data_IF_636251594121
#
_entry.id   IF_636251594121
#
_cell.length_a   1.000
_cell.length_b   1.000
_cell.length_c   1.000
_cell.angle_alpha   90.00
_cell.angle_beta   90.00
_cell.angle_gamma   90.00
#
_symmetry.space_group_name_H-M   'P 1'
#
loop_
_entity.id
_entity.type
_entity.pdbx_description
1 polymer ?
#
# COMPACT_ATOMS: atom_id res chain seq x y z
N UNK A 1 25.85 34.50 45.18
CA UNK A 1 25.40 34.67 43.93
C UNK A 1 25.82 32.84 42.90
N UNK A 2 24.97 32.19 42.55
CA UNK A 2 25.69 31.54 41.90
C UNK A 2 24.16 30.77 40.81
N UNK A 3 24.49 30.80 39.89
CA UNK A 3 24.11 30.95 38.49
C UNK A 3 22.88 29.67 38.13
N UNK A 4 22.01 30.05 38.01
CA UNK A 4 20.67 29.23 37.71
C UNK A 4 20.36 29.16 36.18
N UNK A 5 20.97 27.56 36.09
CA UNK A 5 21.20 27.05 34.37
C UNK A 5 20.01 26.93 33.91
N UNK A 6 19.04 27.69 33.34
CA UNK A 6 18.00 27.24 32.71
C UNK A 6 18.00 26.35 31.48
N UNK A 7 17.66 25.03 31.96
CA UNK A 7 18.15 23.56 31.18
C UNK A 7 16.54 24.20 29.86
N UNK A 8 17.22 24.50 28.71
CA UNK A 8 16.53 24.47 27.76
C UNK A 8 15.97 22.70 27.25
N UNK A 9 14.88 22.62 27.66
CA UNK A 9 14.13 21.11 26.94
C UNK A 9 14.11 21.84 25.76
N UNK A 10 15.15 21.08 24.84
CA UNK A 10 14.67 20.47 23.16
C UNK A 10 13.25 19.94 23.07
N UNK A 11 12.14 20.47 23.21
CA UNK A 11 11.19 19.88 22.33
C UNK A 11 11.64 18.96 21.23
N UNK A 12 11.92 17.89 21.41
CA UNK A 12 11.10 16.83 20.11
C UNK A 12 10.12 16.91 19.48
N UNK A 13 9.54 17.95 19.55
CA UNK A 13 8.17 17.98 18.54
C UNK A 13 8.62 16.95 17.33
N UNK A 14 8.22 15.46 17.24
CA UNK A 14 8.30 15.06 16.16
C UNK A 14 7.50 15.89 14.81
N UNK A 15 8.49 16.26 14.12
CA UNK A 15 8.12 16.70 12.89
C UNK A 15 6.84 16.30 12.22
N UNK A 16 5.29 16.35 12.21
CA UNK A 16 4.06 15.56 11.45
C UNK A 16 4.73 16.63 10.25
N UNK A 17 5.39 15.83 8.90
CA UNK A 17 5.82 16.11 8.07
C UNK A 17 3.89 16.72 7.60
N UNK A 18 4.10 17.82 7.28
CA UNK A 18 2.64 18.00 6.00
C UNK A 18 2.91 17.05 4.74
N UNK A 19 2.29 15.77 4.93
CA UNK A 19 2.36 15.11 4.04
C UNK A 19 0.78 15.09 2.63
N UNK A 20 1.49 15.00 1.32
CA UNK A 20 0.19 15.02 0.22
C UNK A 20 0.10 13.98 -0.05
N UNK A 21 -1.12 13.42 -0.29
CA UNK A 21 -1.35 11.95 -1.01
C UNK A 21 -1.95 12.42 -2.41
N UNK A 22 -2.16 11.71 -3.23
CA UNK A 22 -2.46 11.46 -4.69
C UNK A 22 -2.89 9.79 -5.02
N UNK A 23 -3.89 9.59 -5.93
CA UNK A 23 -4.76 8.40 -5.97
C UNK A 23 -3.31 8.08 -7.19
N UNK A 24 -3.13 7.03 -7.08
CA UNK A 24 -2.12 6.10 -7.84
C UNK A 24 -3.10 5.14 -8.83
N UNK A 25 -3.52 4.50 -8.54
CA UNK A 25 -4.75 3.44 -8.82
C UNK A 25 -5.80 2.79 -8.36
N UNK A 26 -7.26 2.54 -8.32
CA UNK A 26 -7.55 2.19 -7.89
C UNK A 26 -8.42 1.24 -8.77
N UNK A 27 -9.31 -0.46 -8.11
CA UNK A 27 -10.02 -1.21 -8.95
C UNK A 27 -10.93 -2.07 -8.18
N UNK A 28 -11.91 -2.03 -8.95
CA UNK A 28 -13.47 -2.46 -8.57
C UNK A 28 -13.81 -3.92 -9.01
N UNK A 29 -13.67 -5.07 -8.04
CA UNK A 29 -13.64 -6.24 -8.74
C UNK A 29 -13.93 -7.28 -7.41
N UNK A 30 -14.95 -8.97 -8.37
CA UNK A 30 -14.79 -9.90 -7.51
C UNK A 30 -13.38 -10.42 -7.40
N UNK A 31 -12.28 -10.68 -6.50
CA UNK A 31 -11.51 -11.69 -6.11
C UNK A 31 -11.26 -12.32 -7.18
N UNK A 32 -12.02 -13.28 -7.38
CA UNK A 32 -12.17 -14.51 -8.45
C UNK A 32 -13.20 -14.65 -9.52
N UNK A 33 -13.53 -13.14 -10.39
CA UNK A 33 -13.96 -13.27 -11.32
C UNK A 33 -13.81 -13.22 -12.58
N UNK A 34 -12.24 -13.09 -12.16
CA UNK A 34 -11.12 -12.27 -13.34
C UNK A 34 -10.83 -10.71 -13.61
N UNK A 35 -10.55 -10.48 -13.99
CA UNK A 35 -9.71 -8.88 -13.95
C UNK A 35 -10.34 -8.07 -13.53
N UNK A 36 -10.27 -6.95 -12.68
CA UNK A 36 -11.08 -6.17 -12.04
C UNK A 36 -11.32 -5.10 -12.97
N UNK A 37 -12.35 -4.34 -12.67
CA UNK A 37 -12.68 -2.78 -13.09
C UNK A 37 -11.50 -1.50 -12.53
N UNK A 38 -11.17 -1.06 -13.73
CA UNK A 38 -9.84 0.07 -13.40
C UNK A 38 -11.08 1.23 -12.95
N UNK A 39 -10.86 1.67 -12.11
CA UNK A 39 -12.34 3.15 -11.44
C UNK A 39 -11.28 4.12 -11.16
N UNK A 40 -9.98 4.50 -11.33
CA UNK A 40 -9.09 5.25 -10.68
C UNK A 40 -9.87 6.80 -11.03
N UNK A 41 -10.02 6.80 -12.38
CA UNK A 41 -10.90 8.32 -12.94
C UNK A 41 -12.19 8.23 -12.37
N UNK A 42 -12.70 7.26 -11.34
CA UNK A 42 -13.71 7.34 -10.59
C UNK A 42 -13.80 8.24 -8.89
N UNK A 43 -13.00 7.70 -8.85
CA UNK A 43 -12.14 7.66 -7.26
C UNK A 43 -11.80 9.26 -7.20
N UNK A 44 -12.60 10.26 -6.09
CA UNK A 44 -12.53 11.90 -6.23
C UNK A 44 -12.11 11.71 -4.52
N UNK A 45 -11.50 12.65 -4.47
CA UNK A 45 -11.49 13.38 -3.51
C UNK A 45 -11.49 15.17 -2.78
N UNK A 46 -12.63 15.35 -2.97
CA UNK A 46 -13.57 16.71 -3.25
C UNK A 46 -12.91 17.39 -1.67
N UNK A 47 -12.12 17.92 -1.57
CA UNK A 47 -11.15 18.63 0.13
C UNK A 47 -9.56 18.33 0.73
N UNK A 48 -9.17 17.26 -0.63
CA UNK A 48 -7.80 17.30 -0.24
C UNK A 48 -7.58 15.51 0.75
N UNK A 49 -7.27 15.50 1.12
CA UNK A 49 -6.22 14.46 1.85
C UNK A 49 -6.22 14.70 3.53
N UNK A 50 -6.32 13.88 4.49
CA UNK A 50 -7.24 12.39 3.83
C UNK A 50 -8.69 12.33 3.57
N UNK A 51 -9.01 11.47 2.93
CA UNK A 51 -10.51 11.24 2.38
C UNK A 51 -10.87 10.20 2.20
N UNK A 52 -12.04 9.89 2.37
CA UNK A 52 -12.58 8.81 2.65
C UNK A 52 -13.34 8.23 0.88
N UNK A 53 -13.09 7.00 0.80
CA UNK A 53 -13.96 6.72 -0.35
C UNK A 53 -14.63 5.11 -0.59
N UNK A 54 -15.78 5.50 -0.47
CA UNK A 54 -16.74 4.38 -0.32
C UNK A 54 -16.83 3.54 -1.10
N UNK A 55 -16.32 2.24 -0.48
CA UNK A 55 -16.77 0.97 -1.38
C UNK A 55 -18.46 0.58 -2.12
N UNK A 56 -18.70 1.37 -2.96
CA UNK A 56 -19.97 1.08 -3.46
C UNK A 56 -19.94 1.15 -5.02
N UNK A 57 -20.84 -0.42 -5.58
CA UNK A 57 -21.20 -0.35 -6.82
C UNK A 57 -21.41 0.32 -7.99
N UNK A 58 -22.28 1.57 -7.37
CA UNK A 58 -23.68 2.04 -8.60
C UNK A 58 -22.36 3.32 -8.58
N UNK A 59 -21.08 3.59 -7.22
CA UNK A 59 -20.52 4.92 -7.57
C UNK A 59 -19.23 4.44 -8.98
N UNK A 60 -19.02 3.08 -9.02
CA UNK A 60 -18.39 2.75 -10.46
C UNK A 60 -19.02 2.35 -11.37
N UNK A 61 -20.44 2.33 -11.99
CA UNK A 61 -21.06 1.71 -12.99
C UNK A 61 -21.44 0.51 -12.85
N UNK A 62 -21.55 0.02 -11.69
CA UNK A 62 -21.80 -2.07 -11.51
C UNK A 62 -23.00 -1.65 -10.17
N UNK A 63 -24.17 -1.89 -10.83
CA UNK A 63 -25.60 -1.87 -10.39
C UNK A 63 -26.33 -3.28 -9.70
N UNK A 64 -24.64 -4.44 -10.68
CA UNK A 64 -24.90 -5.80 -9.50
C UNK A 64 -24.44 -5.20 -8.22
N UNK A 65 -25.47 -6.15 -6.93
CA UNK A 65 -25.42 -6.29 -5.50
C UNK A 65 -24.51 -7.07 -5.54
N UNK A 66 -23.05 -7.41 -5.34
CA UNK A 66 -22.65 -8.32 -5.29
C UNK A 66 -21.23 -7.94 -3.71
N UNK A 67 -21.79 -8.85 -2.43
CA UNK A 67 -20.63 -8.58 -1.58
C UNK A 67 -19.45 -9.16 -0.94
N UNK A 68 -19.47 -9.83 -2.34
CA UNK A 68 -17.95 -10.33 -2.72
C UNK A 68 -16.76 -9.62 -3.17
N UNK A 69 -17.69 -8.53 -3.85
CA UNK A 69 -16.75 -7.30 -4.62
C UNK A 69 -15.94 -6.42 -3.45
N UNK A 70 -14.96 -6.15 -4.07
CA UNK A 70 -13.77 -5.74 -2.95
C UNK A 70 -13.01 -4.30 -3.95
N UNK A 71 -13.38 -2.97 -3.25
CA UNK A 71 -12.78 -1.81 -3.76
C UNK A 71 -10.87 -2.01 -3.44
N UNK A 72 -10.00 -1.94 -3.96
CA UNK A 72 -8.92 -1.54 -3.61
C UNK A 72 -8.62 -0.15 -4.26
N UNK A 73 -7.79 0.47 -3.15
CA UNK A 73 -7.47 1.84 -3.93
C UNK A 73 -5.74 1.42 -3.12
N UNK A 74 -4.94 2.14 -3.79
CA UNK A 74 -3.11 2.25 -3.84
C UNK A 74 -3.32 4.12 -4.25
N UNK A 75 -2.48 4.48 -3.08
CA UNK A 75 -2.03 5.96 -3.22
C UNK A 75 -0.75 6.46 -3.04
N UNK A 76 0.13 7.41 -3.19
CA UNK A 76 1.23 7.78 -2.82
C UNK A 76 1.22 9.24 -2.07
N UNK A 77 2.20 8.73 -0.73
CA UNK A 77 2.49 10.38 -0.58
C UNK A 77 3.85 10.55 -0.54
N UNK A 78 3.44 12.02 -0.50
CA UNK A 78 4.95 12.87 -0.32
C UNK A 78 5.21 14.12 0.86
N UNK A 79 6.09 14.00 1.31
CA UNK A 79 7.84 13.86 0.76
C UNK A 79 7.99 12.39 1.02
N UNK A 80 7.77 11.68 2.01
CA UNK A 80 8.26 10.18 2.05
C UNK A 80 8.37 8.99 1.12
N UNK A 81 7.73 9.35 -0.04
CA UNK A 81 7.66 8.31 -1.08
C UNK A 81 7.15 7.18 -0.33
N UNK A 82 5.94 7.06 0.49
CA UNK A 82 4.82 6.05 0.38
C UNK A 82 4.19 5.91 -0.73
N UNK A 83 4.00 4.41 -0.45
CA UNK A 83 2.94 3.57 -1.96
C UNK A 83 2.06 3.30 -0.43
N UNK A 84 0.55 3.36 -0.65
CA UNK A 84 0.11 2.79 0.64
C UNK A 84 -1.25 2.62 -0.06
N UNK A 85 -1.65 1.26 0.04
CA UNK A 85 -2.68 0.71 -0.04
C UNK A 85 -3.83 0.26 0.71
N UNK A 86 -5.05 -0.04 0.44
CA UNK A 86 -6.33 -0.73 1.33
C UNK A 86 -7.38 -1.21 1.00
N UNK A 87 -7.77 -2.33 1.22
CA UNK A 87 -8.87 -3.20 0.35
C UNK A 87 -9.99 -2.93 1.54
N UNK A 88 -11.03 -2.79 0.68
CA UNK A 88 -12.48 -2.06 1.16
C UNK A 88 -14.05 -3.51 0.59
N UNK A 89 -14.49 -4.03 1.58
CA UNK A 89 -15.78 -5.09 0.80
C UNK A 89 -16.75 -3.58 0.77
N UNK A 90 -17.37 -3.82 0.35
CA UNK A 90 -18.88 -3.36 -0.13
C UNK A 90 -19.39 -2.70 1.27
N UNK A 91 -19.94 -1.46 1.74
CA UNK A 91 -20.63 -1.22 2.63
C UNK A 91 -19.25 -0.08 3.52
N UNK A 92 -17.97 -0.53 3.45
CA UNK A 92 -16.95 0.09 4.24
C UNK A 92 -16.62 1.20 3.08
N UNK A 93 -15.57 1.53 3.79
CA UNK A 93 -14.52 2.94 3.04
C UNK A 93 -13.22 2.99 3.21
N UNK A 94 -12.45 2.79 2.39
CA UNK A 94 -11.14 3.49 2.18
C UNK A 94 -10.69 4.48 3.15
N UNK A 95 -10.20 4.63 3.56
CA UNK A 95 -9.69 6.15 4.37
C UNK A 95 -8.33 6.19 3.60
N UNK A 96 -7.86 6.76 2.99
CA UNK A 96 -6.58 7.39 1.64
C UNK A 96 -5.94 8.22 2.87
N UNK A 97 -5.05 8.10 3.36
CA UNK A 97 -4.03 9.07 4.63
C UNK A 97 -2.78 8.48 4.46
N UNK A 98 -2.01 9.76 4.83
CA UNK A 98 -0.23 9.38 4.99
C UNK A 98 -0.36 9.07 6.18
N UNK A 99 -0.43 8.01 6.35
CA UNK A 99 0.41 7.70 8.12
C UNK A 99 1.68 7.31 7.81
N UNK A 100 2.10 7.53 9.09
CA UNK A 100 3.53 7.77 9.60
C UNK A 100 4.57 8.85 9.18
N UNK A 101 5.59 9.18 10.13
CA UNK A 101 6.36 9.86 10.08
C UNK A 101 7.15 9.93 9.07
N UNK A 102 7.96 10.86 8.66
CA UNK A 102 9.30 10.80 7.64
C UNK A 102 9.65 9.96 8.31
N UNK A 103 10.75 8.60 7.11
CA UNK A 103 11.17 7.68 7.36
C UNK A 103 12.59 8.51 7.90
N UNK A 104 13.42 7.88 8.97
CA UNK A 104 14.37 8.05 9.81
C UNK A 104 15.49 7.94 8.81
N UNK A 105 15.52 6.85 8.26
CA UNK A 105 16.63 6.83 6.88
C UNK A 105 15.95 6.43 5.78
N UNK A 106 15.79 6.91 4.66
CA UNK A 106 14.87 6.71 3.72
C UNK A 106 15.61 6.24 3.11
N UNK A 107 15.62 4.58 2.98
CA UNK A 107 15.73 3.69 2.23
C UNK A 107 15.44 3.03 1.24
N UNK A 108 15.33 2.84 -0.13
CA UNK A 108 14.68 2.85 -1.25
C UNK A 108 14.09 0.99 -1.29
N UNK A 109 13.20 1.06 -2.09
CA UNK A 109 12.67 -0.15 -2.03
C UNK A 109 12.65 -0.63 -3.76
N UNK A 110 13.59 -2.26 -3.90
CA UNK A 110 13.84 -2.37 -4.97
C UNK A 110 13.38 -4.27 -5.27
N UNK A 111 12.30 -3.70 -6.26
CA UNK A 111 11.70 -5.19 -6.45
C UNK A 111 12.59 -6.29 -7.39
N UNK A 112 13.46 -7.29 -6.32
CA UNK A 112 13.87 -8.37 -7.35
C UNK A 112 13.07 -9.08 -7.98
N UNK A 113 12.14 -10.20 -7.18
CA UNK A 113 11.11 -10.88 -7.83
C UNK A 113 9.63 -11.24 -6.57
N UNK A 114 8.81 -11.13 -7.91
CA UNK A 114 7.51 -11.31 -6.76
C UNK A 114 6.87 -12.37 -8.02
N UNK A 115 5.86 -13.40 -7.53
CA UNK A 115 5.33 -14.63 -7.56
C UNK A 115 3.84 -14.11 -6.93
N UNK A 116 2.94 -14.63 -7.38
CA UNK A 116 1.25 -14.81 -7.56
C UNK A 116 0.86 -16.24 -8.10
N UNK A 117 -0.04 -17.28 -7.06
CA UNK A 117 -0.53 -18.09 -7.30
C UNK A 117 -0.57 -19.57 -5.64
N UNK A 118 -1.38 -20.03 -6.19
CA UNK A 118 -1.56 -21.49 -5.13
C UNK A 118 -0.81 -22.09 -4.59
N UNK A 119 -0.61 -23.53 -4.19
CA UNK A 119 0.47 -24.59 -3.72
C UNK A 119 0.60 -25.20 -5.37
N UNK A 120 -0.33 -25.04 -6.43
CA UNK A 120 -0.06 -26.21 -7.83
C UNK A 120 0.50 -25.14 -8.71
N UNK A 121 0.15 -24.08 -8.50
CA UNK A 121 0.84 -23.24 -9.95
C UNK A 121 0.50 -21.93 -9.33
N UNK A 122 2.20 -21.16 -9.92
CA UNK A 122 2.68 -19.27 -9.80
C UNK A 122 2.74 -19.05 -11.23
N UNK A 123 2.46 -17.39 -10.95
CA UNK A 123 2.91 -16.98 -12.21
C UNK A 123 3.62 -15.85 -11.87
N UNK A 124 4.78 -15.06 -12.62
CA UNK A 124 5.77 -13.95 -12.13
C UNK A 124 5.07 -12.82 -12.22
N UNK A 125 4.79 -11.65 -11.33
CA UNK A 125 3.87 -10.89 -11.28
C UNK A 125 5.03 -9.21 -11.22
N UNK A 126 6.34 -10.02 -11.42
CA UNK A 126 7.61 -8.82 -11.10
C UNK A 126 7.17 -7.44 -11.18
N UNK A 127 7.04 -7.63 -12.61
CA UNK A 127 6.27 -5.97 -12.94
C UNK A 127 5.44 -5.18 -12.52
N UNK A 128 4.54 -6.23 -12.31
CA UNK A 128 3.06 -5.58 -11.84
C UNK A 128 3.26 -5.06 -10.29
N UNK A 129 4.17 -5.76 -9.72
CA UNK A 129 4.40 -5.17 -8.17
C UNK A 129 5.62 -4.26 -8.57
N UNK A 130 6.30 -4.21 -9.37
CA UNK A 130 7.14 -2.85 -9.53
C UNK A 130 6.15 -1.54 -9.57
N UNK A 131 5.47 -1.78 -11.24
CA UNK A 131 4.35 -0.58 -11.10
C UNK A 131 3.46 -0.49 -9.95
N UNK A 132 3.23 -0.93 -8.95
CA UNK A 132 2.44 -0.90 -7.88
C UNK A 132 3.35 0.26 -6.83
N UNK A 133 4.77 -0.32 -6.64
CA UNK A 133 5.81 -0.02 -5.99
C UNK A 133 6.12 1.22 -6.20
N UNK A 134 6.48 1.34 -7.91
CA UNK A 134 7.02 2.86 -8.45
C UNK A 134 8.36 3.11 -7.82
N UNK A 135 8.53 3.88 -8.45
CA UNK A 135 10.28 4.22 -8.19
C UNK A 135 10.54 5.15 -7.25
N UNK A 136 11.63 4.44 -6.43
CA UNK A 136 11.79 5.70 -5.05
C UNK A 136 11.03 5.45 -3.96
N UNK A 137 9.77 4.19 -3.66
CA UNK A 137 9.34 3.68 -3.22
C UNK A 137 10.49 3.63 -1.28
N UNK A 138 9.77 4.58 -0.41
CA UNK A 138 10.69 3.58 1.00
C UNK A 138 9.84 2.92 1.76
N UNK A 139 8.33 2.84 1.25
CA UNK A 139 7.42 2.30 1.89
C UNK A 139 6.25 1.74 0.33
N UNK A 140 5.97 0.31 0.81
CA UNK A 140 5.03 -0.17 -0.30
C UNK A 140 4.10 -0.87 0.40
N UNK A 141 3.20 -0.60 0.16
CA UNK A 141 1.96 -1.55 0.31
C UNK A 141 0.95 -2.39 -0.89
N UNK A 142 1.17 -3.50 -1.26
CA UNK A 142 0.84 -4.06 -1.78
C UNK A 142 -0.19 -5.06 -1.81
N UNK A 143 -1.21 -4.70 -2.64
CA UNK A 143 -2.78 -5.74 -2.23
C UNK A 143 -2.84 -6.80 -2.88
N UNK A 144 -2.83 -7.76 -2.53
CA UNK A 144 -2.80 -9.33 -2.83
C UNK A 144 -4.36 -9.54 -3.31
N UNK A 145 -4.74 -8.92 -4.76
CA UNK A 145 -5.98 -9.20 -5.18
C UNK A 145 -5.93 -10.36 -6.31
N UNK A 146 -6.31 -11.61 -6.51
CA UNK A 146 -6.89 -12.27 -8.49
C UNK A 146 -7.04 -11.19 -8.94
N UNK A 147 -7.74 -10.25 -9.11
CA UNK A 147 -8.26 -9.57 -10.07
C UNK A 147 -7.17 -8.36 -10.54
N UNK A 148 -6.22 -8.47 -10.00
CA UNK A 148 -5.01 -7.08 -10.09
C UNK A 148 -3.93 -8.10 -10.87
N UNK A 149 -3.83 -9.18 -10.10
CA UNK A 149 -2.42 -10.69 -11.07
C UNK A 149 -3.09 -11.29 -11.52
N UNK A 150 -4.47 -11.70 -11.86
CA UNK A 150 -4.85 -12.91 -12.48
C UNK A 150 -5.09 -13.94 -11.78
N UNK A 151 -5.79 -15.17 -12.28
CA UNK A 151 -6.24 -16.47 -11.57
C UNK A 151 -5.65 -17.66 -11.97
N UNK A 152 -4.25 -17.46 -11.52
CA UNK A 152 -3.53 -18.95 -12.11
C UNK A 152 -4.37 -20.71 -11.93
N UNK A 153 -5.30 -20.48 -10.59
CA UNK A 153 -6.27 -21.44 -9.99
C UNK A 153 -7.50 -21.05 -9.19
N UNK A 154 -8.08 -21.95 -8.54
CA UNK A 154 -9.23 -21.89 -8.19
C UNK A 154 -8.67 -21.83 -5.98
N UNK A 155 -7.67 -21.98 -6.02
CA UNK A 155 -7.63 -21.93 -4.31
C UNK A 155 -7.08 -20.63 -3.99
N UNK A 156 -7.10 -20.56 -2.90
CA UNK A 156 -6.31 -19.38 -1.86
C UNK A 156 -4.96 -19.46 -2.65
N UNK A 157 -4.39 -17.48 -3.10
CA UNK A 157 -3.05 -17.43 -3.53
C UNK A 157 -2.56 -16.71 -2.54
N UNK A 158 -1.21 -16.60 -2.70
CA UNK A 158 -0.59 -15.98 -2.05
C UNK A 158 0.51 -15.26 -3.02
N UNK A 159 0.27 -14.24 -3.07
CA UNK A 159 1.38 -13.31 -3.24
C UNK A 159 2.97 -13.54 -2.24
N UNK A 160 4.30 -13.26 -3.32
CA UNK A 160 5.70 -13.46 -2.61
C UNK A 160 6.17 -12.63 -3.44
N UNK A 161 6.91 -11.82 -2.52
CA UNK A 161 7.88 -10.34 -3.14
C UNK A 161 9.12 -10.66 -2.37
N UNK A 162 10.13 -10.55 -3.29
CA UNK A 162 11.36 -10.31 -2.47
C UNK A 162 12.24 -8.99 -2.86
N UNK A 163 12.50 -7.91 -2.52
CA UNK A 163 13.05 -6.91 -2.14
C UNK A 163 14.22 -6.50 -1.45
N UNK A 164 15.22 -5.51 -1.93
CA UNK A 164 16.05 -4.66 -1.47
C UNK A 164 15.80 -3.51 -0.55
N UNK A 165 16.58 -3.13 -0.09
CA UNK A 165 16.16 -1.83 0.92
C UNK A 165 17.78 -1.23 0.60
N UNK A 166 18.01 -0.40 -0.29
CA UNK A 166 19.17 0.13 -0.86
C UNK A 166 20.09 -1.08 -1.48
N UNK A 167 19.90 -1.92 -2.00
CA UNK A 167 20.35 -3.26 -2.55
C UNK A 167 20.86 -4.16 -1.32
N UNK A 168 20.28 -3.85 0.25
CA UNK A 168 20.58 -4.81 0.67
C UNK A 168 18.83 -5.93 0.87
N UNK A 169 19.26 -6.89 0.94
CA UNK A 169 18.17 -8.02 0.66
C UNK A 169 17.58 -7.89 1.88
N UNK A 170 15.91 -8.19 1.67
CA UNK A 170 15.47 -8.16 3.39
C UNK A 170 14.76 -9.71 2.91
N UNK A 171 14.25 -10.11 4.04
CA UNK A 171 13.42 -11.36 4.63
C UNK A 171 12.48 -11.39 3.00
N UNK A 172 11.98 -12.29 2.92
CA UNK A 172 11.27 -12.39 1.72
C UNK A 172 9.38 -11.53 2.28
N UNK A 173 8.33 -10.98 1.73
CA UNK A 173 6.97 -10.36 2.61
C UNK A 173 6.10 -11.58 1.67
N UNK A 174 5.17 -12.11 2.08
CA UNK A 174 3.79 -12.52 1.35
C UNK A 174 2.67 -11.86 2.63
N UNK A 175 1.52 -12.11 1.22
CA UNK A 175 0.34 -11.94 1.57
C UNK A 175 -0.83 -12.70 0.95
N UNK A 176 -1.67 -13.25 1.73
CA UNK A 176 -2.44 -14.13 1.42
C UNK A 176 -3.48 -13.37 0.89
N UNK A 177 -4.46 -14.16 -0.36
CA UNK A 177 -5.15 -13.59 -1.08
C UNK A 177 -6.46 -12.23 -0.34
N UNK A 178 -6.94 -11.42 -0.46
CA UNK A 178 -7.65 -10.69 -0.07
C UNK A 178 -6.76 -9.71 1.15
N UNK A 179 -5.70 -9.70 0.82
CA UNK A 179 -4.74 -9.13 2.21
C UNK A 179 -3.81 -8.03 1.36
N UNK A 180 -3.03 -7.30 2.28
CA UNK A 180 -2.20 -6.68 1.81
C UNK A 180 -0.14 -7.05 1.93
N UNK A 181 0.55 -7.05 1.63
CA UNK A 181 1.98 -7.18 1.79
C UNK A 181 2.37 -6.01 1.82
N UNK A 182 2.83 -5.62 3.28
CA UNK A 182 3.47 -4.03 3.63
C UNK A 182 5.68 -4.20 3.19
N UNK A 183 5.87 -3.65 2.43
CA UNK A 183 7.14 -3.70 2.13
C UNK A 183 7.74 -2.65 2.96
N UNK A 184 8.78 -2.71 3.91
CA UNK A 184 9.42 -1.84 4.77
C UNK A 184 10.74 -1.57 4.81
N UNK A 185 11.74 -0.75 4.86
CA UNK A 185 13.22 -0.77 5.23
C UNK A 185 13.48 0.03 6.47
N UNK A 186 12.23 -0.09 7.09
CA UNK A 186 12.58 0.55 8.84
C UNK A 186 13.19 -0.56 8.90
N UNK A 187 14.54 -0.39 10.03
CA UNK A 187 14.94 -1.79 10.70
C UNK A 187 14.70 -1.30 12.13
N UNK A 188 14.73 -2.19 13.40
CA UNK A 188 14.66 -1.52 14.92
C UNK A 188 15.89 -1.12 15.32
N UNK A 189 16.99 -1.49 14.50
CA UNK A 189 18.41 -0.55 14.97
C UNK A 189 17.97 1.26 14.44
N UNK A 190 17.36 1.48 13.41
CA UNK A 190 17.07 3.02 13.77
C UNK A 190 15.86 3.28 14.40
N UNK A 191 15.20 2.93 15.09
CA UNK A 191 14.59 2.88 16.38
C UNK A 191 14.84 3.30 17.32
N UNK A 192 16.47 2.90 17.50
CA UNK A 192 17.29 3.33 18.76
C UNK A 192 17.47 2.60 20.00
N UNK A 193 16.80 1.07 19.46
CA UNK A 193 16.50 0.30 21.07
C UNK A 193 17.82 -0.66 21.05
#
# INVERSE_FOLDING_TARGET
>A
MAVVGTAVACSQGSRVVQSTAQIKRAYWGLPQAGPGADVTSMVTCPGGYPCDVFANGPAFNDNRMDLAKKLTVIWTCQPQNFVLAEVAPPTFKVRMACIGQAPIVPRRIDILEASWGGPSSTIDVTQQVRDICGDGSTRCQVPAMAYIFGMPDRLTKTLRIRYTCNGQTTPGRQATENSVADLRCEQPADLGY
#
